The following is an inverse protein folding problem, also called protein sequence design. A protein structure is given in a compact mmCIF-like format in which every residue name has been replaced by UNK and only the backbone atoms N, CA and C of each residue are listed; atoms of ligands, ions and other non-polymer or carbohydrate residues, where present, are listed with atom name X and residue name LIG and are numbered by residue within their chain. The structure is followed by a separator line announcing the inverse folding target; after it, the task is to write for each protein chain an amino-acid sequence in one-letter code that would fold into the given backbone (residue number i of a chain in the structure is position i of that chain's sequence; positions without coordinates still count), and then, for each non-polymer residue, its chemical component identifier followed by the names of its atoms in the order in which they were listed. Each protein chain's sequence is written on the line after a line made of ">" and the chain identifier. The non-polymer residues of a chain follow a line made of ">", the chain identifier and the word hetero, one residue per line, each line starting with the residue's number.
data_IF_920549904007
#
_entry.id   IF_920549904007
#
_cell.length_a   1.000
_cell.length_b   1.000
_cell.length_c   1.000
_cell.angle_alpha   90.00
_cell.angle_beta   90.00
_cell.angle_gamma   90.00
#
_symmetry.space_group_name_H-M   'P 1'
#
loop_
_entity.id
_entity.type
_entity.pdbx_description
1 polymer ?
#
# COMPACT_ATOMS: atom_id res chain seq x y z
N UNK A 1 -4.99 -7.38 24.37
CA UNK A 1 -3.38 -6.87 24.19
C UNK A 1 -3.63 -6.11 23.11
N UNK A 2 -3.74 -4.99 22.12
CA UNK A 2 -4.05 -4.72 20.80
C UNK A 2 -2.81 -4.88 20.09
N UNK A 3 -2.38 -5.36 19.22
CA UNK A 3 -1.20 -5.81 18.33
C UNK A 3 -1.09 -4.13 18.02
N UNK A 4 -0.22 -3.42 18.21
CA UNK A 4 0.24 -2.23 17.42
C UNK A 4 1.38 -2.74 16.60
N UNK A 5 1.01 -2.05 14.94
CA UNK A 5 1.43 -2.60 13.23
C UNK A 5 1.99 -0.62 12.92
N UNK A 6 3.18 -0.79 12.77
CA UNK A 6 4.02 0.75 12.20
C UNK A 6 3.89 0.49 10.83
N UNK A 7 3.87 1.09 10.24
CA UNK A 7 3.69 1.00 8.36
C UNK A 7 4.91 0.40 8.04
N UNK A 8 6.05 0.57 8.40
CA UNK A 8 7.37 0.25 8.27
C UNK A 8 6.95 -1.49 8.64
N UNK A 9 6.59 -2.23 9.69
CA UNK A 9 6.21 -3.57 9.97
C UNK A 9 5.28 -4.24 9.10
N UNK A 10 4.58 -3.50 8.79
CA UNK A 10 3.46 -3.59 7.37
C UNK A 10 4.35 -3.73 6.11
N UNK A 11 5.41 -3.10 5.33
CA UNK A 11 6.13 -2.79 4.42
C UNK A 11 7.12 -4.00 4.33
N UNK A 12 7.94 -4.50 5.79
CA UNK A 12 8.68 -5.39 5.77
C UNK A 12 8.17 -6.65 5.69
N UNK A 13 6.65 -6.44 6.01
CA UNK A 13 6.05 -8.09 6.05
C UNK A 13 5.58 -8.53 4.47
N UNK A 14 5.52 -7.24 3.61
CA UNK A 14 4.91 -7.65 2.32
C UNK A 14 6.13 -7.55 1.74
N UNK A 15 7.02 -7.16 2.12
CA UNK A 15 8.68 -7.52 1.53
C UNK A 15 9.27 -8.31 1.52
N UNK A 16 9.00 -9.31 2.72
CA UNK A 16 9.27 -10.74 2.87
C UNK A 16 8.52 -11.29 2.36
N UNK A 17 7.59 -11.62 2.04
CA UNK A 17 6.80 -12.15 1.20
C UNK A 17 6.27 -12.37 -0.63
N UNK A 18 6.79 -10.86 -0.68
CA UNK A 18 6.49 -10.27 -2.32
C UNK A 18 7.60 -10.08 -2.77
N UNK A 19 8.67 -9.84 -2.32
CA UNK A 19 9.80 -8.84 -3.06
C UNK A 19 10.09 -9.54 -4.11
N UNK A 20 10.66 -10.96 -3.92
CA UNK A 20 11.30 -11.65 -5.51
C UNK A 20 10.53 -11.99 -6.33
N UNK A 21 9.04 -12.57 -6.41
CA UNK A 21 7.93 -12.50 -6.79
C UNK A 21 7.56 -10.60 -7.66
N UNK A 22 7.78 -10.32 -7.06
CA UNK A 22 7.17 -8.47 -7.45
C UNK A 22 8.30 -8.39 -8.22
N UNK A 23 9.55 -8.38 -8.36
CA UNK A 23 11.05 -7.91 -8.70
C UNK A 23 10.93 -9.04 -9.74
N UNK A 24 10.60 -10.05 -9.88
CA UNK A 24 10.44 -10.96 -11.41
C UNK A 24 9.58 -10.43 -12.05
N UNK A 25 8.40 -10.27 -12.11
CA UNK A 25 7.21 -9.77 -12.55
C UNK A 25 7.36 -7.80 -13.20
N UNK A 26 8.46 -7.62 -12.49
CA UNK A 26 8.49 -6.06 -12.98
C UNK A 26 7.64 -5.17 -12.22
N UNK A 27 7.97 -3.44 -12.02
CA UNK A 27 7.64 -2.24 -11.57
C UNK A 27 6.17 -2.10 -12.26
N UNK A 28 6.13 -2.40 -13.67
CA UNK A 28 4.61 -1.49 -14.43
C UNK A 28 3.59 -2.63 -14.57
N UNK A 29 3.99 -3.99 -14.34
CA UNK A 29 3.52 -5.22 -14.24
C UNK A 29 2.61 -5.22 -12.58
N UNK A 30 3.97 -4.99 -11.44
CA UNK A 30 2.81 -4.68 -10.27
C UNK A 30 1.82 -3.54 -9.82
N UNK A 31 2.51 -2.56 -10.71
CA UNK A 31 1.44 -1.09 -10.95
C UNK A 31 0.02 -1.48 -11.64
N UNK A 32 0.26 -2.52 -12.44
CA UNK A 32 -1.05 -2.84 -12.88
C UNK A 32 -2.12 -3.35 -11.75
N UNK A 33 -1.36 -3.99 -11.38
CA UNK A 33 -2.24 -5.31 -10.38
C UNK A 33 -2.32 -3.95 -9.26
N UNK A 34 -1.66 -3.25 -8.96
CA UNK A 34 -1.74 -2.32 -7.81
C UNK A 34 -3.05 -1.49 -8.37
N UNK A 35 -3.08 -1.20 -9.54
CA UNK A 35 -4.64 -0.27 -10.25
C UNK A 35 -6.01 -1.03 -10.18
N UNK A 36 -5.65 -2.58 -10.56
CA UNK A 36 -6.73 -3.33 -10.31
C UNK A 36 -7.29 -3.22 -9.22
N UNK A 37 -6.79 -3.59 -8.09
CA UNK A 37 -7.21 -3.23 -6.43
C UNK A 37 -8.06 -1.92 -6.09
N UNK A 38 -7.42 -0.85 -6.84
CA UNK A 38 -7.90 -0.02 -6.97
C UNK A 38 -9.52 0.12 -7.19
N UNK A 39 -9.61 -0.58 -8.56
CA UNK A 39 -10.81 -0.56 -9.30
C UNK A 39 -11.77 -1.39 -8.59
N UNK A 40 -11.51 -2.75 -7.89
CA UNK A 40 -11.94 -3.14 -7.16
C UNK A 40 -12.22 -2.84 -5.71
N UNK A 41 -11.48 -1.98 -4.96
CA UNK A 41 -12.02 -1.03 -3.68
C UNK A 41 -13.04 -0.08 -4.60
N UNK A 42 -13.45 0.66 -5.72
CA UNK A 42 -14.41 1.34 -6.38
C UNK A 42 -15.60 0.70 -6.53
N UNK A 43 -15.74 -0.65 -6.83
CA UNK A 43 -16.60 -1.47 -7.09
C UNK A 43 -17.18 -1.79 -5.62
N UNK A 44 -16.61 -2.05 -4.50
CA UNK A 44 -17.11 -2.75 -3.44
C UNK A 44 -17.34 -1.16 -2.76
N UNK A 45 -16.91 0.17 -3.06
CA UNK A 45 -17.52 1.32 -2.26
C UNK A 45 -18.67 1.64 -3.15
N UNK A 46 -18.93 1.85 -4.25
CA UNK A 46 -20.27 1.75 -5.03
C UNK A 46 -21.11 0.67 -4.68
N UNK A 47 -20.79 -0.46 -4.31
CA UNK A 47 -21.92 -1.68 -3.54
C UNK A 47 -22.16 -1.14 -1.82
N UNK A 48 -21.39 -0.34 -1.57
CA UNK A 48 -21.35 0.21 0.16
C UNK A 48 -21.30 -1.11 1.00
N UNK A 49 -20.43 -2.50 0.21
CA UNK A 49 -20.06 -3.78 1.04
C UNK A 49 -19.20 -3.44 1.52
N UNK A 50 -18.82 -3.16 2.91
CA UNK A 50 -18.44 -2.83 4.05
C UNK A 50 -17.51 -4.04 4.20
N UNK A 51 -17.58 -5.28 3.99
CA UNK A 51 -16.92 -6.48 3.63
C UNK A 51 -15.76 -6.39 2.68
N UNK A 52 -15.89 -6.05 1.76
CA UNK A 52 -15.16 -5.85 0.83
C UNK A 52 -14.47 -5.03 0.59
N UNK A 53 -14.96 -3.42 1.32
CA UNK A 53 -14.49 -2.27 1.33
C UNK A 53 -12.93 -2.63 2.32
N UNK A 54 -13.72 -3.48 3.69
CA UNK A 54 -12.05 -3.90 4.31
C UNK A 54 -11.20 -4.39 3.59
N UNK A 55 -11.53 -5.69 3.10
CA UNK A 55 -10.62 -6.18 2.16
C UNK A 55 -10.01 -5.80 1.31
N UNK A 56 -10.25 -4.59 0.33
CA UNK A 56 -9.72 -4.01 -0.64
C UNK A 56 -8.59 -2.73 -0.11
N UNK A 57 -9.40 -2.36 0.59
CA UNK A 57 -8.72 -1.03 1.36
C UNK A 57 -7.12 -1.77 1.64
N UNK A 58 -7.22 -2.99 2.41
CA UNK A 58 -5.92 -3.87 2.77
C UNK A 58 -5.23 -4.16 1.28
N UNK A 59 -5.89 -4.88 0.11
CA UNK A 59 -5.15 -5.19 -1.02
C UNK A 59 -4.10 -3.67 -1.41
N UNK A 60 -5.24 -2.50 -1.41
CA UNK A 60 -4.54 -1.59 -2.27
C UNK A 60 -3.46 -1.63 -1.13
N UNK A 61 -3.41 -1.42 0.18
CA UNK A 61 -1.89 -0.75 0.81
C UNK A 61 -1.13 -2.04 0.60
N UNK A 62 -1.20 -2.88 0.66
CA UNK A 62 -0.25 -4.49 0.40
C UNK A 62 0.34 -4.03 -1.00
N UNK A 63 -0.45 -3.88 -2.11
CA UNK A 63 0.10 -3.47 -3.75
C UNK A 63 1.39 -2.05 -3.45
N UNK A 64 0.72 -0.88 -2.88
CA UNK A 64 1.22 0.30 -2.67
C UNK A 64 2.67 -0.25 -2.04
N UNK A 65 2.80 -0.88 -1.20
CA UNK A 65 3.71 -1.18 -0.24
C UNK A 65 4.73 -2.04 -0.88
N UNK A 66 4.21 -3.21 -1.96
CA UNK A 66 5.26 -3.72 -3.30
C UNK A 66 5.76 -2.40 -3.76
N UNK A 67 5.06 -1.63 -4.53
CA UNK A 67 5.70 -0.66 -5.12
C UNK A 67 6.79 -0.24 -4.78
N UNK A 68 6.47 0.45 -3.54
CA UNK A 68 7.19 1.02 -2.55
C UNK A 68 8.80 -0.05 -2.09
N UNK A 69 8.58 -1.02 -1.94
CA UNK A 69 9.44 -2.26 -2.15
C UNK A 69 10.52 -1.96 -3.11
N UNK A 70 9.99 -2.15 -4.50
CA UNK A 70 10.40 -2.32 -5.77
C UNK A 70 11.30 -1.03 -6.14
N UNK A 71 10.74 -0.05 -5.86
CA UNK A 71 11.24 1.26 -5.85
C UNK A 71 12.50 1.85 -4.81
N UNK A 72 12.47 1.20 -4.21
CA UNK A 72 13.24 1.31 -2.77
C UNK A 72 12.85 2.61 -1.98
N UNK A 73 11.60 2.95 -1.05
CA UNK A 73 11.26 4.06 -0.32
C UNK A 73 10.47 3.13 0.77
N UNK A 74 11.14 3.92 1.41
CA UNK A 74 10.73 3.66 3.01
C UNK A 74 9.37 4.66 3.23
N UNK A 75 8.12 4.22 3.32
CA UNK A 75 6.52 4.59 3.12
C UNK A 75 6.22 5.45 4.26
N UNK A 76 6.36 5.15 5.39
CA UNK A 76 6.98 5.56 6.70
C UNK A 76 7.57 7.30 6.93
N UNK A 77 8.28 6.87 6.85
CA UNK A 77 9.53 7.89 6.23
C UNK A 77 9.68 8.88 5.07
N UNK A 78 9.16 8.64 4.16
CA UNK A 78 7.99 9.55 2.90
C UNK A 78 7.20 10.05 3.82
N UNK A 79 6.01 9.33 4.14
CA UNK A 79 5.05 10.24 4.89
C UNK A 79 4.94 11.18 5.92
N UNK A 80 6.08 10.46 6.83
CA UNK A 80 6.21 11.52 7.87
C UNK A 80 7.41 12.86 7.67
N UNK A 81 7.71 12.55 6.46
CA UNK A 81 8.65 14.14 5.93
C UNK A 81 7.48 14.94 5.19
N UNK A 82 6.40 14.12 4.67
CA UNK A 82 5.57 14.36 4.14
C UNK A 82 4.45 15.53 4.89
N UNK A 83 3.91 14.94 5.86
CA UNK A 83 2.69 15.46 6.78
C UNK A 83 3.01 15.72 7.93
N UNK A 84 3.94 15.38 8.63
CA UNK A 84 4.50 15.42 10.09
C UNK A 84 5.55 16.97 10.32
N UNK A 85 6.62 16.35 9.30
CA UNK A 85 8.04 17.42 9.59
C UNK A 85 7.71 18.34 8.49
N UNK A 86 7.46 18.61 7.56
CA UNK A 86 7.57 19.23 6.40
C UNK A 86 6.59 20.15 6.47
N UNK A 87 5.18 19.71 7.48
CA UNK A 87 4.41 20.77 7.99
C UNK A 87 3.76 21.71 6.89
N UNK A 88 3.22 20.86 5.95
CA UNK A 88 2.32 21.51 4.66
C UNK A 88 1.37 22.08 5.00
N UNK A 89 1.89 23.52 4.62
CA UNK A 89 0.67 24.63 4.35
C UNK A 89 0.59 23.95 2.73
N UNK A 90 -1.06 23.66 2.42
CA UNK A 90 -1.51 23.41 1.55
C UNK A 90 -1.27 22.50 0.03
N UNK A 91 -2.45 22.43 -0.35
CA UNK A 91 -3.52 21.92 -0.52
C UNK A 91 -4.28 20.39 -0.71
#
# INVERSE_FOLDING_TARGET
>A
MVLEMRIRDAQELIKNRFLERDSTRGLFATFAWFSEEVGELAEALLKMDHKLIEEEVADVLAWLLSIANLVNIDVEEAFMRKYVTAGISQP
#
